data_IF_726598597875
#
_entry.id   IF_726598597875
#
_cell.length_a   1.000
_cell.length_b   1.000
_cell.length_c   1.000
_cell.angle_alpha   90.00
_cell.angle_beta   90.00
_cell.angle_gamma   90.00
#
_symmetry.space_group_name_H-M   'P 1'
#
loop_
_entity.id
_entity.type
_entity.pdbx_description
1 polymer ?
#
# COMPACT_ATOMS: atom_id res chain seq x y z
N UNK A 1 -20.28 -9.80 -22.97
CA UNK A 1 -20.15 -8.77 -21.84
C UNK A 1 -19.10 -8.15 -22.29
N UNK A 2 -18.64 -6.85 -22.45
CA UNK A 2 -17.51 -5.78 -22.65
C UNK A 2 -17.44 -5.03 -21.07
N UNK A 3 -16.75 -5.25 -20.05
CA UNK A 3 -16.11 -4.16 -19.33
C UNK A 3 -15.59 -3.90 -19.64
N UNK A 4 -16.03 -1.99 -18.73
CA UNK A 4 -15.27 -1.03 -19.07
C UNK A 4 -13.81 -1.29 -18.20
N UNK A 5 -12.69 -0.69 -19.01
CA UNK A 5 -11.62 -1.04 -18.20
C UNK A 5 -11.29 -0.12 -17.30
N UNK A 6 -11.82 0.81 -16.80
CA UNK A 6 -11.99 1.79 -15.41
C UNK A 6 -12.82 0.55 -14.42
N UNK A 7 -13.42 0.21 -14.58
CA UNK A 7 -14.43 -1.39 -14.09
C UNK A 7 -13.60 -2.10 -13.46
N UNK A 8 -12.98 -2.63 -14.60
CA UNK A 8 -12.04 -3.95 -14.48
C UNK A 8 -10.58 -3.57 -13.79
N UNK A 9 -9.67 -2.42 -13.84
CA UNK A 9 -9.03 -2.14 -13.03
C UNK A 9 -9.19 -1.96 -11.65
N UNK A 10 -10.73 -1.17 -11.25
CA UNK A 10 -11.16 -1.12 -9.57
C UNK A 10 -11.83 -2.70 -9.50
N UNK A 11 -11.90 -3.20 -9.79
CA UNK A 11 -12.33 -4.78 -9.36
C UNK A 11 -10.98 -5.20 -9.18
N UNK A 12 -9.96 -5.15 -9.52
CA UNK A 12 -8.90 -5.80 -9.70
C UNK A 12 -8.28 -5.47 -8.70
N UNK A 13 -8.27 -4.13 -7.90
CA UNK A 13 -7.86 -3.41 -6.87
C UNK A 13 -8.65 -4.05 -5.81
N UNK A 14 -9.84 -4.19 -5.54
CA UNK A 14 -10.45 -4.40 -5.03
C UNK A 14 -9.95 -6.09 -4.29
N UNK A 15 -10.21 -6.81 -5.31
CA UNK A 15 -9.95 -8.22 -5.15
C UNK A 15 -8.48 -8.78 -4.79
N UNK A 16 -7.61 -7.94 -5.11
CA UNK A 16 -6.05 -8.12 -4.82
C UNK A 16 -5.76 -7.21 -3.33
N UNK A 17 -6.54 -6.35 -3.37
CA UNK A 17 -6.18 -5.52 -1.75
C UNK A 17 -6.92 -6.42 -0.62
N UNK A 18 -7.84 -6.85 -0.95
CA UNK A 18 -8.69 -7.70 0.29
C UNK A 18 -7.51 -8.78 0.94
N UNK A 19 -7.32 -9.48 -0.74
CA UNK A 19 -6.53 -11.03 -0.43
C UNK A 19 -4.94 -10.14 0.21
N UNK A 20 -4.63 -9.00 -0.30
CA UNK A 20 -3.57 -8.23 0.32
C UNK A 20 -3.30 -8.16 1.72
N UNK A 21 -4.52 -7.74 2.77
CA UNK A 21 -4.90 -7.65 4.00
C UNK A 21 -5.04 -8.73 4.73
N UNK A 22 -5.46 -9.91 4.09
CA UNK A 22 -5.25 -11.42 4.71
C UNK A 22 -3.73 -11.99 4.77
N UNK A 23 -3.17 -11.47 3.89
CA UNK A 23 -1.55 -11.65 3.87
C UNK A 23 -1.25 -10.68 4.97
N UNK A 24 -1.40 -9.93 4.87
CA UNK A 24 -0.45 -8.57 6.06
C UNK A 24 -0.67 -9.54 7.37
N UNK A 25 -1.89 -9.60 7.85
CA UNK A 25 -2.26 -10.46 8.83
C UNK A 25 -1.41 -11.44 9.51
N UNK A 26 -1.30 -12.63 8.07
CA UNK A 26 -0.43 -13.71 8.59
C UNK A 26 0.88 -13.26 9.01
N UNK A 27 1.63 -12.31 8.24
CA UNK A 27 2.98 -12.31 8.15
C UNK A 27 3.35 -11.05 9.37
N UNK A 28 2.25 -10.46 9.74
CA UNK A 28 2.36 -10.21 11.32
C UNK A 28 2.60 -11.07 12.23
N UNK A 29 1.47 -12.15 12.01
CA UNK A 29 2.35 -13.29 13.45
C UNK A 29 3.21 -13.78 13.21
N UNK A 30 3.94 -14.52 11.64
CA UNK A 30 5.12 -14.74 11.83
C UNK A 30 6.40 -14.06 11.82
N UNK A 31 5.87 -12.57 11.67
CA UNK A 31 6.67 -11.58 12.21
C UNK A 31 7.89 -11.59 10.80
N UNK A 32 7.31 -11.25 9.70
CA UNK A 32 8.23 -11.12 8.44
C UNK A 32 7.48 -9.86 8.03
N UNK A 33 8.19 -8.84 8.83
CA UNK A 33 8.18 -7.42 8.67
C UNK A 33 8.45 -6.92 7.20
N UNK A 34 9.49 -7.41 6.61
CA UNK A 34 9.92 -6.95 5.16
C UNK A 34 8.72 -7.46 4.41
N UNK A 35 8.04 -8.63 4.36
CA UNK A 35 7.13 -9.09 3.66
C UNK A 35 5.92 -7.65 3.57
N UNK A 36 5.69 -7.60 5.21
CA UNK A 36 4.36 -6.47 5.46
C UNK A 36 4.72 -5.57 4.67
N UNK A 37 5.93 -4.93 4.93
CA UNK A 37 6.29 -3.43 4.37
C UNK A 37 6.47 -3.65 2.90
N UNK A 38 6.89 -4.86 2.27
CA UNK A 38 6.36 -4.98 0.40
C UNK A 38 5.15 -4.79 0.17
N UNK A 39 4.22 -5.38 0.90
CA UNK A 39 2.86 -5.35 0.82
C UNK A 39 2.33 -3.69 0.91
N UNK A 40 2.67 -3.07 2.14
CA UNK A 40 2.46 -1.80 1.82
C UNK A 40 2.83 -1.19 0.95
N UNK A 41 3.80 -1.22 0.24
CA UNK A 41 4.13 -0.35 -1.20
C UNK A 41 3.46 -0.95 -2.45
N UNK A 42 2.77 -2.38 -2.31
CA UNK A 42 2.24 -2.71 -3.39
C UNK A 42 0.71 -2.31 -3.41
N UNK A 43 0.22 -2.14 -1.90
CA UNK A 43 -1.22 -1.33 -2.26
C UNK A 43 -1.10 0.06 -2.73
N UNK A 44 0.23 0.91 -2.47
CA UNK A 44 -0.40 2.04 -2.34
C UNK A 44 -0.04 2.49 -3.94
N UNK A 45 0.81 1.75 -4.62
CA UNK A 45 0.88 1.64 -6.08
C UNK A 45 -0.39 1.05 -7.03
N UNK A 46 -1.07 -0.04 -6.36
CA UNK A 46 -2.32 -0.27 -6.66
C UNK A 46 -3.25 0.78 -6.58
N UNK A 47 -3.29 1.77 -5.57
CA UNK A 47 -3.93 2.93 -5.19
C UNK A 47 -3.53 4.09 -6.16
N UNK A 48 -2.72 4.35 -6.61
CA UNK A 48 -2.18 4.81 -7.79
C UNK A 48 -2.63 4.63 -8.87
N UNK A 49 -2.22 3.24 -9.54
CA UNK A 49 -2.32 2.85 -10.57
C UNK A 49 -4.01 2.42 -11.20
N UNK A 50 -4.50 1.66 -10.04
CA UNK A 50 -5.55 1.04 -10.30
C UNK A 50 -7.07 1.64 -10.18
N UNK A 51 -6.80 2.36 -9.19
CA UNK A 51 -7.66 2.51 -8.43
C UNK A 51 -7.81 4.56 -8.92
N UNK A 52 -6.80 5.08 -8.92
CA UNK A 52 -6.24 6.28 -9.54
C UNK A 52 -6.97 7.51 -8.57
N UNK A 53 -6.69 7.02 -7.35
CA UNK A 53 -7.48 8.10 -5.58
C UNK A 53 -5.84 8.25 -5.15
N UNK A 54 -4.51 8.66 -6.02
CA UNK A 54 -3.29 9.34 -5.10
C UNK A 54 -3.14 10.36 -5.58
N UNK A 55 -2.22 11.17 -5.45
CA UNK A 55 -2.01 12.67 -5.81
C UNK A 55 -0.27 12.30 -6.33
N UNK A 56 0.23 13.53 -6.36
CA UNK A 56 1.69 13.85 -6.61
C UNK A 56 2.34 13.74 -5.66
N UNK A 57 1.85 14.37 -4.62
CA UNK A 57 2.19 14.76 -2.70
C UNK A 57 2.27 13.39 -2.07
N UNK A 58 1.20 12.76 -2.36
CA UNK A 58 1.43 11.17 -1.40
C UNK A 58 2.48 10.20 -1.97
N UNK A 59 2.48 10.09 -3.64
CA UNK A 59 3.15 9.43 -4.06
C UNK A 59 4.82 10.06 -4.10
N UNK A 60 4.92 11.12 -3.73
CA UNK A 60 6.37 11.70 -3.36
C UNK A 60 6.72 11.42 -1.84
N UNK A 61 5.85 11.53 -1.00
CA UNK A 61 5.91 10.91 0.30
C UNK A 61 6.24 9.98 0.43
N UNK A 62 5.13 9.01 -0.36
CA UNK A 62 5.72 7.44 -0.14
C UNK A 62 7.44 7.30 -0.60
N UNK A 63 7.20 8.04 -1.90
CA UNK A 63 8.90 7.58 -2.30
C UNK A 63 9.88 8.07 -1.19
N UNK A 64 9.41 9.07 -0.33
CA UNK A 64 10.89 9.62 0.09
C UNK A 64 11.11 9.13 1.24
N UNK A 65 9.70 8.20 2.02
CA UNK A 65 9.62 7.26 2.94
C UNK A 65 10.58 5.76 2.42
N UNK A 66 10.22 5.67 1.74
CA UNK A 66 11.30 4.30 1.00
C UNK A 66 12.40 4.36 1.11
N UNK A 67 13.19 5.22 1.37
CA UNK A 67 14.44 5.95 1.19
C UNK A 67 14.91 5.88 2.79
N UNK A 68 13.99 6.34 3.96
CA UNK A 68 14.50 6.66 5.07
C UNK A 68 14.82 5.03 5.67
N UNK A 69 15.35 5.08 6.36
CA UNK A 69 16.13 4.13 7.63
C UNK A 69 15.44 4.22 8.17
N UNK A 70 15.26 2.23 8.46
CA UNK A 70 14.00 2.08 9.60
C UNK A 70 12.47 1.72 9.09
N UNK A 71 12.22 2.40 7.78
CA UNK A 71 10.92 2.08 7.17
C UNK A 71 10.87 1.00 6.20
N UNK A 72 9.64 -0.37 6.66
CA UNK A 72 9.61 -1.09 5.74
C UNK A 72 9.01 -0.79 4.48
N UNK A 73 8.31 0.02 5.05
CA UNK A 73 6.87 -0.13 3.85
C UNK A 73 5.71 1.38 3.70
N UNK A 74 5.79 1.92 3.21
CA UNK A 74 4.55 3.04 3.09
C UNK A 74 3.43 2.89 2.20
N UNK A 75 2.53 3.77 2.76
CA UNK A 75 1.47 4.05 1.94
C UNK A 75 0.13 5.20 2.45
N UNK A 76 -0.53 5.41 1.00
CA UNK A 76 -1.33 6.76 1.18
C UNK A 76 -2.79 5.66 2.13
N UNK A 77 -3.58 6.72 3.30
CA UNK A 77 -4.24 5.81 4.09
C UNK A 77 -5.76 7.05 3.55
N UNK A 78 -6.74 6.43 3.93
CA UNK A 78 -7.89 7.27 4.15
C UNK A 78 -8.53 7.38 2.61
N UNK A 79 -9.72 8.25 1.98
CA UNK A 79 -10.07 8.25 0.43
C UNK A 79 -9.26 8.33 -0.53
N UNK A 80 -8.25 9.55 -0.18
CA UNK A 80 -7.36 9.51 -0.76
C UNK A 80 -7.51 11.12 -2.02
N UNK A 81 -7.21 11.23 -2.92
CA UNK A 81 -6.81 12.64 -3.44
C UNK A 81 -6.63 13.51 -2.77
N UNK A 82 -5.44 13.33 -2.11
CA UNK A 82 -4.42 13.97 -1.04
C UNK A 82 -4.88 13.48 0.69
N UNK A 83 -4.26 13.99 1.61
CA UNK A 83 -4.16 13.39 2.57
C UNK A 83 -3.25 13.01 3.80
N UNK A 84 -2.98 11.70 4.11
CA UNK A 84 -1.78 11.50 5.06
C UNK A 84 -1.26 10.38 4.60
N UNK A 85 -0.36 9.86 4.61
CA UNK A 85 0.52 8.26 4.70
C UNK A 85 1.28 8.24 5.89
N UNK A 86 0.91 6.71 6.42
CA UNK A 86 1.16 5.91 6.99
C UNK A 86 2.55 5.02 6.48
N UNK A 87 3.48 5.16 7.59
CA UNK A 87 5.26 4.42 7.32
C UNK A 87 4.79 3.11 8.39
N UNK A 88 5.26 1.92 7.92
CA UNK A 88 5.57 0.87 8.85
C UNK A 88 7.11 0.59 9.05
N UNK A 89 7.50 0.82 10.22
CA UNK A 89 8.36 0.44 10.74
C UNK A 89 8.44 -0.25 12.20
N UNK A 90 8.98 -0.81 12.54
CA UNK A 90 9.90 -1.82 13.48
C UNK A 90 11.08 -1.48 14.52
N UNK A 91 10.51 -0.88 15.73
CA UNK A 91 11.00 -0.83 16.79
C UNK A 91 11.94 -2.49 17.08
N UNK A 92 13.31 -2.76 16.84
CA UNK A 92 13.80 -4.17 17.90
C UNK A 92 14.09 -3.48 19.03
N UNK A 93 13.34 -4.07 20.24
CA UNK A 93 14.48 -3.94 21.81
C UNK A 93 15.76 -4.80 21.64
N UNK A 94 16.46 -3.86 21.64
CA UNK A 94 17.42 -4.42 22.26
C UNK A 94 17.79 -5.05 23.48
#
# INVERSE_FOLDING_TARGET
MQCEEIVLKGAKHVVEEIARTELVAQLLEEKDYKEVGRLFYQSHESLSKLMEVSCPELDQLVHIMRSSDGVFGARMTGGGFGGCVIAFEVELEN
#
